data_IF_178362458476
#
_entry.id   IF_178362458476
#
_cell.length_a   1.000
_cell.length_b   1.000
_cell.length_c   1.000
_cell.angle_alpha   90.00
_cell.angle_beta   90.00
_cell.angle_gamma   90.00
#
_symmetry.space_group_name_H-M   'P 1'
#
loop_
_entity.id
_entity.type
_entity.pdbx_description
1 polymer ?
#
# COMPACT_ATOMS: atom_id res chain seq x y z
N UNK A 1 -8.29 -23.62 6.83
CA UNK A 1 -7.62 -23.39 6.21
C UNK A 1 -8.22 -23.65 4.33
N UNK A 2 -8.03 -22.90 3.63
CA UNK A 2 -8.12 -23.05 2.27
C UNK A 2 -7.25 -22.90 1.59
N UNK A 3 -6.99 -24.15 0.73
CA UNK A 3 -5.95 -24.48 -0.07
C UNK A 3 -5.98 -25.01 -1.60
N UNK A 4 -5.17 -24.01 -2.81
CA UNK A 4 -5.40 -25.13 -3.59
C UNK A 4 -6.92 -24.99 -4.41
N UNK A 5 -7.26 -24.05 -4.10
CA UNK A 5 -8.62 -23.20 -4.77
C UNK A 5 -8.89 -22.27 -5.55
N UNK A 6 -10.04 -22.19 -6.42
CA UNK A 6 -10.77 -21.12 -6.80
C UNK A 6 -11.74 -20.68 -6.01
N UNK A 7 -11.79 -19.01 -5.85
CA UNK A 7 -12.93 -18.70 -5.38
C UNK A 7 -13.34 -17.18 -5.84
N UNK A 8 -14.65 -17.98 -6.44
CA UNK A 8 -15.30 -17.04 -7.33
C UNK A 8 -16.45 -16.01 -6.61
N UNK A 9 -16.62 -14.75 -6.14
CA UNK A 9 -17.72 -14.21 -5.23
C UNK A 9 -17.07 -13.16 -5.31
N UNK A 10 -18.10 -11.89 -5.41
CA UNK A 10 -17.69 -10.12 -5.75
C UNK A 10 -17.74 -9.57 -4.25
N UNK A 11 -17.85 -10.48 -2.97
CA UNK A 11 -16.81 -9.94 -1.51
C UNK A 11 -16.68 -11.17 -0.77
N UNK A 12 -15.58 -11.96 -0.83
CA UNK A 12 -14.70 -12.63 0.24
C UNK A 12 -14.86 -12.06 1.68
N UNK A 13 -15.93 -11.89 2.59
CA UNK A 13 -15.40 -11.99 3.85
C UNK A 13 -15.03 -12.71 4.98
N UNK A 14 -13.82 -12.51 5.52
CA UNK A 14 -13.60 -12.89 6.38
C UNK A 14 -13.18 -12.70 7.53
N UNK A 15 -14.43 -13.39 8.88
CA UNK A 15 -14.63 -12.59 9.85
C UNK A 15 -14.28 -13.47 11.09
N UNK A 16 -13.15 -14.60 10.82
CA UNK A 16 -12.73 -15.36 11.98
C UNK A 16 -11.36 -15.29 12.11
N UNK A 17 -10.77 -15.45 13.37
CA UNK A 17 -9.22 -14.85 13.99
C UNK A 17 -8.51 -15.31 13.47
N UNK A 18 -8.30 -16.49 12.67
CA UNK A 18 -7.60 -17.26 12.21
C UNK A 18 -7.52 -18.02 10.77
N UNK A 19 -7.99 -17.22 9.59
CA UNK A 19 -8.08 -17.77 8.29
C UNK A 19 -6.59 -17.42 7.56
N UNK A 20 -6.38 -18.82 6.89
CA UNK A 20 -5.18 -19.24 6.36
C UNK A 20 -5.89 -19.76 4.48
N UNK A 21 -5.35 -18.64 3.74
CA UNK A 21 -5.58 -19.32 2.12
C UNK A 21 -4.31 -19.11 1.20
N UNK A 22 -4.40 -20.24 1.11
CA UNK A 22 -2.62 -20.45 0.81
C UNK A 22 -2.87 -20.90 -1.40
N UNK A 23 -2.07 -21.14 -2.16
CA UNK A 23 -1.92 -21.23 -3.01
C UNK A 23 -3.30 -21.49 -4.10
N UNK A 24 -4.00 -20.08 -3.68
CA UNK A 24 -5.42 -19.73 -4.39
C UNK A 24 -5.16 -18.85 -5.20
N UNK A 25 -6.42 -19.10 -5.91
CA UNK A 25 -7.02 -17.59 -6.69
C UNK A 25 -8.18 -17.25 -6.06
N UNK A 26 -8.33 -15.97 -5.95
CA UNK A 26 -9.63 -15.20 -5.64
C UNK A 26 -10.26 -14.39 -6.94
N UNK A 27 -11.26 -14.56 -6.93
CA UNK A 27 -12.02 -13.68 -7.96
C UNK A 27 -12.84 -12.63 -7.38
N UNK A 28 -12.53 -11.41 -7.05
CA UNK A 28 -13.54 -10.73 -5.54
C UNK A 28 -12.21 -9.87 -4.90
N UNK A 29 -13.35 -8.91 -4.15
CA UNK A 29 -12.14 -8.45 -3.08
C UNK A 29 -12.38 -8.97 -1.74
N UNK A 30 -11.58 -8.70 -0.78
CA UNK A 30 -11.42 -9.55 0.92
C UNK A 30 -11.35 -8.65 1.52
N UNK A 31 -12.80 -8.76 2.42
CA UNK A 31 -13.03 -8.29 3.53
C UNK A 31 -12.48 -8.71 4.91
N UNK A 32 -11.36 -8.49 5.49
CA UNK A 32 -11.32 -8.51 7.01
C UNK A 32 -11.46 -7.68 8.06
N UNK A 33 -12.71 -8.49 8.69
CA UNK A 33 -13.49 -7.88 9.57
C UNK A 33 -14.39 -8.28 10.80
N UNK A 34 -14.37 -8.30 11.55
CA UNK A 34 -13.94 -6.88 12.61
C UNK A 34 -12.95 -6.90 13.60
N UNK A 35 -12.32 -5.82 14.40
CA UNK A 35 -11.26 -5.82 14.76
C UNK A 35 -10.36 -7.19 15.12
N UNK A 36 -10.75 -8.29 15.29
CA UNK A 36 -10.42 -9.66 15.76
C UNK A 36 -10.58 -10.44 14.72
N UNK A 37 -10.76 -10.15 13.39
CA UNK A 37 -10.72 -11.36 12.46
C UNK A 37 -9.53 -10.88 12.16
N UNK A 38 -8.69 -12.15 11.29
CA UNK A 38 -7.38 -12.05 10.85
C UNK A 38 -6.71 -13.24 9.57
N UNK A 39 -6.29 -12.51 8.18
CA UNK A 39 -5.90 -13.43 7.16
C UNK A 39 -4.75 -13.75 7.28
N UNK A 40 -4.35 -14.93 7.00
CA UNK A 40 -2.78 -15.27 6.47
C UNK A 40 -3.31 -15.45 5.00
N UNK A 41 -2.46 -14.70 3.92
CA UNK A 41 -3.07 -14.68 2.57
C UNK A 41 -1.40 -15.07 2.11
N UNK A 42 -0.71 -16.29 1.15
CA UNK A 42 0.55 -16.86 0.71
C UNK A 42 -0.14 -17.74 -0.51
N UNK A 43 0.85 -17.42 -1.07
CA UNK A 43 1.21 -17.83 -2.13
C UNK A 43 0.08 -17.69 -3.61
N UNK A 44 -0.61 -17.06 -3.33
CA UNK A 44 -1.72 -17.08 -4.05
C UNK A 44 -2.22 -15.67 -4.99
N UNK A 45 -3.12 -15.17 -5.57
CA UNK A 45 -3.50 -14.30 -6.63
C UNK A 45 -5.10 -13.81 -6.42
N UNK A 46 -4.91 -12.80 -6.26
CA UNK A 46 -6.44 -11.57 -6.12
C UNK A 46 -6.84 -10.98 -6.88
N UNK A 47 -7.59 -10.90 -7.89
CA UNK A 47 -7.98 -10.10 -8.78
C UNK A 47 -9.49 -9.31 -8.42
N UNK A 48 -9.77 -8.18 -7.95
CA UNK A 48 -10.68 -7.79 -7.31
C UNK A 48 -11.77 -6.90 -8.35
N UNK A 49 -10.58 -6.98 -9.47
CA UNK A 49 -11.41 -6.47 -10.69
C UNK A 49 -11.92 -4.88 -10.69
N UNK A 50 -12.70 -4.36 -11.25
CA UNK A 50 -12.82 -2.52 -10.83
C UNK A 50 -13.84 -2.68 -9.79
N UNK A 51 -13.97 -2.43 -8.20
CA UNK A 51 -14.39 -2.63 -7.51
C UNK A 51 -14.37 -1.13 -6.88
N UNK A 52 -15.16 -0.11 -5.75
CA UNK A 52 -14.49 0.55 -5.44
C UNK A 52 -14.06 0.58 -3.79
N UNK A 53 -13.32 -0.38 -3.49
CA UNK A 53 -13.03 -1.27 -2.48
C UNK A 53 -12.15 -1.58 -2.35
N UNK A 54 -10.70 -1.53 -1.65
CA UNK A 54 -9.50 -2.16 -1.91
C UNK A 54 -9.86 -3.84 -2.10
N UNK A 55 -8.62 -4.13 -3.16
CA UNK A 55 -8.39 -5.58 -3.61
C UNK A 55 -7.96 -6.80 -1.84
N UNK A 56 -8.09 -6.29 -1.17
CA UNK A 56 -7.78 -6.68 0.34
C UNK A 56 -7.74 -5.55 1.12
N UNK A 57 -8.41 -5.75 2.16
CA UNK A 57 -8.63 -4.91 3.25
C UNK A 57 -9.29 -5.43 4.31
N UNK A 58 -9.22 -5.09 6.16
CA UNK A 58 -8.70 -3.80 6.26
C UNK A 58 -7.55 -4.09 7.75
N UNK A 59 -8.41 -5.38 8.34
CA UNK A 59 -7.64 -5.86 9.65
C UNK A 59 -6.60 -6.85 9.77
N UNK A 60 -5.36 -7.03 10.33
CA UNK A 60 -4.84 -8.01 10.64
C UNK A 60 -4.53 -9.23 9.40
N UNK A 61 -4.09 -8.32 8.45
CA UNK A 61 -3.36 -8.90 7.26
C UNK A 61 -2.08 -9.64 7.56
N UNK A 62 -1.77 -10.48 7.05
CA UNK A 62 -0.27 -11.27 6.47
C UNK A 62 -0.53 -11.67 5.29
N UNK A 63 0.15 -10.82 4.25
CA UNK A 63 0.55 -11.33 3.10
C UNK A 63 2.09 -11.69 2.55
N UNK A 64 2.06 -12.68 1.97
CA UNK A 64 3.41 -13.19 1.62
C UNK A 64 3.65 -13.85 0.19
N UNK A 65 4.26 -13.77 -0.50
CA UNK A 65 4.57 -14.42 -1.98
C UNK A 65 3.20 -14.40 -3.40
N UNK A 66 2.60 -13.39 -2.92
CA UNK A 66 0.91 -13.14 -3.54
C UNK A 66 1.13 -11.69 -4.75
N UNK A 67 0.36 -12.11 -5.48
CA UNK A 67 -0.10 -10.61 -6.49
C UNK A 67 -1.55 -10.44 -6.00
N UNK A 68 -1.49 -9.15 -5.85
CA UNK A 68 -2.80 -8.78 -5.51
C UNK A 68 -3.26 -7.25 -6.87
N UNK A 69 -4.25 -7.98 -7.31
CA UNK A 69 -4.87 -6.57 -8.39
C UNK A 69 -5.69 -6.33 -8.16
N UNK A 70 -6.52 -6.06 -8.75
CA UNK A 70 -7.76 -4.48 -8.63
C UNK A 70 -8.09 -3.69 -7.99
N UNK A 71 -9.37 -3.37 -7.62
CA UNK A 71 -9.56 -2.35 -6.71
C UNK A 71 -9.05 -1.10 -6.63
N UNK A 72 -9.74 -0.26 -5.95
CA UNK A 72 -9.37 1.08 -5.72
C UNK A 72 -8.35 1.23 -5.20
N UNK A 73 -7.47 0.25 -4.36
CA UNK A 73 -6.06 0.13 -3.65
C UNK A 73 -6.00 -1.26 -3.27
N UNK A 74 -4.66 -1.86 -4.05
CA UNK A 74 -4.33 -3.12 -4.02
C UNK A 74 -4.41 -3.60 -2.64
N UNK A 75 -4.06 -2.52 -1.64
CA UNK A 75 -3.63 -3.40 -0.29
C UNK A 75 -4.12 -1.84 0.64
N UNK A 76 -5.63 -1.90 1.38
CA UNK A 76 -5.61 -1.15 2.60
C UNK A 76 -5.17 -1.89 3.95
N UNK A 77 -4.76 -1.55 4.91
CA UNK A 77 -4.52 -1.76 5.99
C UNK A 77 -4.33 -0.75 7.33
N UNK A 78 -4.56 -1.29 8.74
CA UNK A 78 -4.16 -0.59 9.99
C UNK A 78 -3.40 -1.67 10.79
N UNK A 79 -2.97 -2.56 10.39
CA UNK A 79 -2.07 -3.32 11.14
C UNK A 79 -1.70 -4.71 9.99
N UNK A 80 -0.74 -4.74 9.34
CA UNK A 80 -0.70 -5.80 8.78
C UNK A 80 1.25 -5.61 8.34
N UNK A 81 1.34 -7.02 7.76
CA UNK A 81 2.33 -7.51 7.20
C UNK A 81 2.46 -7.99 6.04
N UNK A 82 3.02 -7.29 4.97
CA UNK A 82 3.24 -8.05 3.34
C UNK A 82 4.32 -8.06 2.84
N UNK A 83 5.20 -9.47 2.16
CA UNK A 83 6.24 -9.65 2.07
C UNK A 83 5.98 -10.05 0.64
N UNK A 84 7.33 -10.10 0.03
CA UNK A 84 7.62 -10.84 -1.28
C UNK A 84 6.49 -10.45 -2.32
N UNK A 85 5.99 -9.56 -2.77
CA UNK A 85 4.49 -9.94 -3.08
C UNK A 85 4.64 -8.37 -4.05
N UNK A 86 3.63 -8.53 -4.91
CA UNK A 86 3.17 -7.43 -6.43
C UNK A 86 1.88 -7.12 -6.14
N UNK A 87 1.98 -5.50 -6.05
CA UNK A 87 0.51 -5.21 -5.49
C UNK A 87 0.55 -3.73 -6.58
N UNK A 88 -0.96 -3.87 -8.10
CA UNK A 88 -0.84 -2.86 -9.05
C UNK A 88 -2.24 -3.09 -9.50
N UNK A 89 -1.94 -2.56 -10.70
CA UNK A 89 -3.18 -2.75 -12.00
C UNK A 89 -4.60 -2.54 -11.10
N UNK A 90 -4.67 -0.91 -10.17
CA UNK A 90 -5.70 -0.95 -9.63
C UNK A 90 -6.79 -0.52 -10.50
N UNK A 91 -8.37 -0.34 -9.98
CA UNK A 91 -9.26 -0.28 -11.21
C UNK A 91 -8.83 1.30 -12.04
N UNK A 92 -9.77 1.61 -13.33
CA UNK A 92 -9.55 2.85 -13.89
C UNK A 92 -10.68 3.62 -13.02
N UNK A 93 -10.15 5.12 -12.37
CA UNK A 93 -10.80 5.86 -11.35
C UNK A 93 -12.40 6.21 -12.19
N UNK A 94 -13.68 6.15 -11.69
CA UNK A 94 -14.39 6.86 -11.80
C UNK A 94 -15.13 8.35 -11.34
N UNK A 95 -14.74 9.59 -11.87
CA UNK A 95 -14.98 10.42 -11.28
C UNK A 95 -13.77 10.67 -10.60
N UNK A 96 -13.83 11.43 -9.37
CA UNK A 96 -12.51 12.28 -8.33
C UNK A 96 -11.83 11.54 -7.47
N UNK A 97 -11.83 9.53 -8.04
CA UNK A 97 -11.78 8.44 -6.90
C UNK A 97 -9.65 8.64 -6.99
N UNK A 98 -9.62 8.41 -5.32
CA UNK A 98 -7.98 8.53 -5.48
C UNK A 98 -7.63 6.55 -5.18
N UNK A 99 -6.42 6.57 -6.08
CA UNK A 99 -6.25 4.92 -6.08
C UNK A 99 -4.83 5.00 -5.43
N UNK A 100 -4.79 3.75 -4.66
CA UNK A 100 -2.99 3.51 -4.56
C UNK A 100 -2.70 1.79 -4.51
N UNK A 101 -1.19 2.11 -4.87
CA UNK A 101 -0.83 0.13 -4.24
C UNK A 101 -1.01 -0.02 -2.92
N UNK A 102 -0.51 0.50 -2.06
CA UNK A 102 -0.55 0.46 -0.69
C UNK A 102 -1.30 1.59 -0.02
N UNK A 103 -2.06 1.64 1.06
CA UNK A 103 -3.10 2.66 1.73
C UNK A 103 -2.85 1.75 2.88
N UNK A 104 -2.38 3.22 4.11
CA UNK A 104 -2.95 3.04 5.32
C UNK A 104 -3.55 4.61 5.93
N UNK A 105 -4.53 4.54 6.49
CA UNK A 105 -5.47 5.74 7.09
C UNK A 105 -5.43 5.69 8.35
N UNK A 106 -4.14 5.04 8.62
CA UNK A 106 -3.81 5.44 10.49
C UNK A 106 -3.82 3.90 10.99
N UNK A 107 -3.46 3.68 11.97
CA UNK A 107 -2.42 2.61 12.65
C UNK A 107 -1.62 2.19 13.15
N UNK A 108 -1.18 1.39 12.98
CA UNK A 108 0.38 0.51 13.54
C UNK A 108 0.73 -0.72 13.21
N UNK A 109 2.03 -0.69 13.77
CA UNK A 109 2.59 -2.06 13.32
C UNK A 109 2.39 -3.30 11.95
N UNK A 110 2.82 -1.90 10.87
CA UNK A 110 2.69 -1.86 9.40
C UNK A 110 3.88 -2.35 8.43
N UNK A 111 4.11 -3.56 7.93
CA UNK A 111 5.58 -3.66 7.39
C UNK A 111 5.28 -4.48 5.94
N UNK A 112 5.70 -3.48 5.43
CA UNK A 112 5.81 -3.28 3.76
C UNK A 112 7.43 -3.97 3.45
N UNK A 113 7.53 -5.33 3.36
CA UNK A 113 9.45 -5.69 2.74
C UNK A 113 9.14 -6.84 1.72
N UNK A 114 10.16 -5.79 0.62
CA UNK A 114 10.67 -6.76 -0.35
C UNK A 114 9.25 -7.13 -1.43
N UNK A 115 8.54 -6.05 -1.82
CA UNK A 115 7.66 -5.46 -2.21
C UNK A 115 7.67 -5.29 -3.86
N UNK A 116 6.84 -5.76 -4.86
CA UNK A 116 6.79 -4.66 -5.69
C UNK A 116 5.76 -3.71 -5.64
N UNK A 117 5.85 -2.74 -5.62
CA UNK A 117 4.22 -1.82 -5.58
C UNK A 117 4.09 -0.66 -6.45
N UNK A 118 2.99 -0.35 -7.16
CA UNK A 118 2.75 0.27 -8.23
C UNK A 118 1.26 0.42 -8.48
N UNK A 119 0.99 2.14 -8.94
CA UNK A 119 0.10 2.34 -9.00
C UNK A 119 0.37 2.76 -9.80
N UNK A 120 -0.98 2.40 -10.97
CA UNK A 120 -0.45 2.51 -12.84
C UNK A 120 -1.99 3.31 -13.19
N UNK A 121 -3.40 3.25 -12.62
CA UNK A 121 -4.09 4.20 -13.50
C UNK A 121 -3.63 5.70 -13.75
N UNK A 122 -4.00 6.55 -14.69
CA UNK A 122 -3.95 7.40 -15.34
C UNK A 122 -4.81 8.75 -15.07
N UNK A 123 -4.65 9.72 -14.96
CA UNK A 123 -5.47 10.85 -14.17
C UNK A 123 -6.22 11.19 -15.15
N UNK A 124 -8.01 11.23 -14.76
CA UNK A 124 -9.12 11.55 -15.72
C UNK A 124 -9.43 12.97 -15.23
N UNK A 125 -10.46 13.05 -16.29
CA UNK A 125 -10.75 14.40 -16.50
C UNK A 125 -10.89 15.27 -15.14
N UNK A 126 -11.97 14.37 -14.42
CA UNK A 126 -12.12 14.98 -13.14
C UNK A 126 -11.54 14.74 -11.88
N UNK A 127 -10.31 14.49 -12.06
CA UNK A 127 -9.18 14.22 -11.36
C UNK A 127 -9.11 12.85 -10.28
N UNK A 128 -9.74 12.09 -10.63
CA UNK A 128 -9.69 11.11 -10.08
C UNK A 128 -8.15 10.24 -10.73
N UNK A 129 -8.16 9.47 -10.21
CA UNK A 129 -6.15 8.46 -10.45
C UNK A 129 -5.30 8.38 -9.45
N UNK A 130 -4.01 8.02 -9.54
CA UNK A 130 -3.07 7.01 -8.56
C UNK A 130 -2.87 8.68 -7.81
N UNK A 131 -3.05 8.57 -6.56
CA UNK A 131 -2.14 9.24 -5.49
C UNK A 131 -1.06 8.67 -5.53
N UNK A 132 -0.57 7.19 -5.21
CA UNK A 132 0.96 7.42 -4.96
C UNK A 132 0.70 5.55 -4.93
N UNK A 133 1.85 5.13 -4.65
CA UNK A 133 2.31 3.33 -4.89
C UNK A 133 2.06 3.11 -2.88
N UNK A 134 2.37 4.14 -2.51
CA UNK A 134 2.80 3.85 -1.19
C UNK A 134 2.49 4.96 -0.41
N UNK A 135 1.25 5.19 0.33
CA UNK A 135 0.79 5.95 1.13
C UNK A 135 0.13 5.61 2.40
N UNK A 136 0.69 6.66 3.54
CA UNK A 136 0.03 6.51 4.47
C UNK A 136 -0.37 8.05 5.10
N UNK A 137 -1.32 8.05 5.69
CA UNK A 137 -2.43 8.81 5.93
C UNK A 137 -2.96 9.16 7.66
N UNK A 138 -2.72 10.23 8.65
CA UNK A 138 -3.03 10.10 9.56
C UNK A 138 -4.76 10.67 9.60
N UNK A 139 -5.53 10.00 8.94
CA UNK A 139 -6.75 10.51 8.95
C UNK A 139 -7.67 10.14 10.04
N UNK A 140 -7.66 8.64 10.26
CA UNK A 140 -8.42 7.63 11.58
C UNK A 140 -7.49 7.61 12.80
N UNK A 141 -6.77 7.48 12.15
CA UNK A 141 -5.85 7.19 13.95
C UNK A 141 -4.01 7.72 13.60
N UNK A 142 -3.49 7.51 15.00
CA UNK A 142 -1.87 8.06 14.90
C UNK A 142 -1.40 7.29 14.02
N UNK A 143 -0.14 7.58 13.21
CA UNK A 143 0.58 6.61 12.79
C UNK A 143 2.00 6.66 13.05
N UNK A 144 1.81 4.97 13.89
CA UNK A 144 3.19 4.98 14.47
C UNK A 144 3.82 3.16 14.06
N UNK A 145 5.23 2.49 14.11
CA UNK A 145 5.83 1.56 13.56
C UNK A 145 5.26 1.10 12.46
N UNK A 146 5.56 2.09 11.12
CA UNK A 146 5.58 1.90 9.82
C UNK A 146 7.09 1.33 9.59
N UNK A 147 7.41 0.56 8.84
CA UNK A 147 8.63 -0.32 8.03
C UNK A 147 8.21 -0.64 6.59
N UNK A 148 8.84 0.35 5.80
CA UNK A 148 9.21 0.23 4.26
C UNK A 148 10.59 -0.33 4.38
N UNK A 149 10.46 -1.23 3.92
CA UNK A 149 12.08 -2.15 4.05
C UNK A 149 12.05 -2.91 2.30
N UNK A 150 13.39 -2.69 1.42
CA UNK A 150 13.80 -3.30 0.57
C UNK A 150 12.80 -3.38 -0.70
N UNK A 151 11.74 -2.40 -0.70
CA UNK A 151 11.02 -2.60 -1.58
C UNK A 151 10.72 -1.72 -3.19
N UNK A 152 10.56 -2.51 -4.25
CA UNK A 152 10.87 -1.99 -5.56
C UNK A 152 9.27 -0.98 -5.60
N UNK A 153 9.19 0.59 -5.71
CA UNK A 153 8.27 1.43 -5.56
C UNK A 153 8.10 1.95 -7.08
N UNK A 154 7.67 1.47 -7.73
CA UNK A 154 7.12 2.00 -9.31
C UNK A 154 6.99 3.39 -9.69
N UNK A 155 7.06 3.97 -10.49
CA UNK A 155 6.70 4.72 -10.97
C UNK A 155 5.09 5.07 -11.08
N UNK A 156 4.37 6.52 -10.90
CA UNK A 156 2.77 6.95 -11.00
C UNK A 156 2.89 8.33 -11.68
N UNK A 157 1.45 7.72 -11.98
CA UNK A 157 1.53 8.88 -13.03
C UNK A 157 0.40 10.10 -11.76
N UNK A 158 0.42 9.64 -10.42
CA UNK A 158 -0.04 10.43 -9.46
C UNK A 158 1.01 11.03 -8.59
N UNK A 159 1.40 11.97 -7.41
CA UNK A 159 1.95 12.81 -7.22
C UNK A 159 3.26 12.84 -6.83
N UNK A 160 3.38 11.63 -6.23
CA UNK A 160 4.68 11.45 -4.84
C UNK A 160 4.26 9.97 -5.49
N UNK A 161 5.01 9.35 -5.44
CA UNK A 161 5.42 7.83 -5.43
C UNK A 161 4.85 7.46 -3.63
N UNK A 162 5.43 7.68 -2.89
CA UNK A 162 5.15 7.72 -1.46
C UNK A 162 4.79 9.23 -0.45
N UNK A 163 3.74 8.74 0.52
CA UNK A 163 3.82 9.57 1.16
C UNK A 163 4.08 9.25 2.90
N UNK A 164 5.15 9.92 3.12
CA UNK A 164 5.05 8.83 5.16
C UNK A 164 4.45 9.52 5.99
N UNK A 165 3.09 10.71 5.59
CA UNK A 165 2.20 10.72 6.74
C UNK A 165 2.24 11.88 7.50
N UNK A 166 3.52 13.10 7.90
CA UNK A 166 3.42 13.86 7.80
C UNK A 166 2.66 15.23 7.48
N UNK A 167 1.22 15.42 8.25
CA UNK A 167 0.64 16.70 7.71
C UNK A 167 -0.32 17.16 9.06
N UNK A 168 0.18 18.55 9.69
CA UNK A 168 -0.25 19.06 10.48
C UNK A 168 -1.61 19.30 10.46
N UNK A 169 -2.14 19.58 8.88
CA UNK A 169 -3.54 19.67 8.96
C UNK A 169 -4.56 18.65 8.81
N UNK A 170 -4.16 17.13 9.05
CA UNK A 170 -4.84 16.44 9.54
C UNK A 170 -4.69 15.88 10.80
N UNK A 171 -6.08 15.69 11.61
CA UNK A 171 -5.92 15.19 12.70
C UNK A 171 -4.99 14.70 13.61
N UNK A 172 -4.68 13.26 12.55
CA UNK A 172 -3.50 12.57 13.43
C UNK A 172 -2.32 12.13 12.60
N UNK A 173 -2.15 13.71 11.78
CA UNK A 173 -1.21 13.75 10.78
C UNK A 173 0.35 14.53 11.55
N UNK A 174 0.26 15.05 12.64
CA UNK A 174 1.01 15.88 13.11
C UNK A 174 1.95 15.25 13.51
N UNK A 175 2.27 14.11 13.84
CA UNK A 175 3.60 13.32 14.48
C UNK A 175 3.66 11.78 14.70
N UNK A 176 3.74 11.63 13.43
CA UNK A 176 3.92 10.65 12.87
C UNK A 176 5.23 10.20 13.23
N UNK A 177 5.69 8.81 14.10
CA UNK A 177 6.44 8.31 14.49
C UNK A 177 7.16 6.73 14.56
N UNK A 178 8.45 6.36 14.81
CA UNK A 178 9.02 4.84 14.17
C UNK A 178 8.70 4.99 12.59
N UNK A 179 8.76 5.79 11.63
CA UNK A 179 8.40 5.43 10.58
C UNK A 179 9.79 5.13 10.10
N UNK A 180 10.03 4.05 9.56
CA UNK A 180 11.09 3.06 8.75
C UNK A 180 11.15 3.30 7.76
N UNK A 181 11.64 4.22 6.60
CA UNK A 181 12.45 3.79 4.98
C UNK A 181 13.37 3.43 4.77
N UNK A 182 13.83 2.07 4.60
CA UNK A 182 14.98 1.45 4.28
C UNK A 182 15.24 1.06 3.51
N UNK A 183 16.45 1.25 2.53
CA UNK A 183 16.67 -0.13 1.41
C UNK A 183 15.57 -0.28 0.06
N UNK A 184 14.85 0.95 -0.27
CA UNK A 184 14.05 0.86 -1.02
C UNK A 184 14.46 0.58 -2.28
N UNK A 185 14.29 0.92 -3.61
CA UNK A 185 14.09 0.73 -5.24
C UNK A 185 13.30 1.87 -5.51
N UNK A 186 12.99 3.11 -6.30
CA UNK A 186 12.09 4.02 -6.59
C UNK A 186 12.25 4.44 -7.93
N UNK A 187 11.69 4.11 -8.89
CA UNK A 187 11.38 3.65 -10.61
C UNK A 187 11.69 5.33 -10.69
N UNK A 188 12.35 5.97 -11.53
CA UNK A 188 12.18 7.17 -12.51
C UNK A 188 10.95 7.38 -12.37
N UNK A 189 10.92 6.17 -13.52
CA UNK A 189 10.01 6.40 -14.66
C UNK A 189 9.76 7.51 -15.85
N UNK A 190 8.96 7.93 -16.58
CA UNK A 190 8.87 8.81 -17.78
C UNK A 190 9.14 10.28 -17.03
N UNK A 191 8.48 10.44 -15.74
CA UNK A 191 8.97 12.11 -15.07
C UNK A 191 10.19 12.28 -14.84
N UNK A 192 11.38 10.93 -14.63
CA UNK A 192 12.39 11.53 -14.18
C UNK A 192 12.75 11.03 -12.49
N UNK A 193 11.68 11.36 -12.05
CA UNK A 193 11.02 11.77 -10.18
C UNK A 193 10.48 10.74 -10.06
N UNK A 194 9.70 8.95 -10.55
CA UNK A 194 8.75 8.30 -10.48
C UNK A 194 7.81 9.02 -9.93
N UNK A 195 7.07 10.04 -9.19
CA UNK A 195 5.81 10.73 -9.44
C UNK A 195 6.08 11.99 -10.12
N UNK A 196 4.97 12.93 -10.28
CA UNK A 196 4.76 14.38 -10.96
C UNK A 196 6.00 15.17 -9.90
N UNK A 197 5.62 15.24 -9.06
CA UNK A 197 6.48 15.96 -8.27
C UNK A 197 7.57 15.37 -7.84
N UNK A 198 7.91 14.31 -7.30
CA UNK A 198 9.07 13.51 -6.61
C UNK A 198 8.54 12.12 -6.22
N UNK A 199 10.10 11.54 -5.56
CA UNK A 199 9.48 10.02 -4.85
C UNK A 199 8.69 10.15 -4.34
N UNK A 200 9.08 10.83 -2.95
CA UNK A 200 8.48 11.18 -1.48
C UNK A 200 7.87 12.38 -1.15
N UNK A 201 7.24 12.31 -0.07
CA UNK A 201 7.00 13.59 0.65
C UNK A 201 6.59 13.14 1.74
N UNK A 202 5.93 14.06 2.88
CA UNK A 202 5.59 14.30 4.08
C UNK A 202 6.53 13.10 4.83
N UNK A 203 7.52 13.66 5.03
CA UNK A 203 8.44 12.59 5.77
C UNK A 203 8.97 13.25 7.06
N UNK A 204 8.28 13.16 8.25
CA UNK A 204 9.10 14.03 9.56
C UNK A 204 10.45 13.43 9.59
N UNK A 205 11.44 14.36 9.12
CA UNK A 205 12.45 14.01 9.47
C UNK A 205 13.03 14.87 11.16
N UNK A 206 13.79 13.98 11.80
CA UNK A 206 14.23 14.03 13.20
C UNK A 206 12.65 14.00 14.25
N UNK A 207 11.81 12.94 13.33
CA UNK A 207 10.70 12.53 14.38
C UNK A 207 11.04 11.25 15.08
N UNK A 208 10.24 11.00 16.08
CA UNK A 208 11.14 10.19 17.42
C UNK A 208 10.85 8.18 16.51
N UNK A 209 12.05 8.02 16.55
CA UNK A 209 12.35 6.88 16.00
C UNK A 209 12.09 6.86 13.92
N UNK A 210 11.93 7.97 13.88
CA UNK A 210 12.08 7.61 12.17
C UNK A 210 13.03 8.10 11.45
N UNK A 211 13.07 7.12 10.33
CA UNK A 211 14.37 6.61 9.97
C UNK A 211 14.40 6.76 8.24
N UNK A 212 15.32 7.58 7.35
CA UNK A 212 14.86 7.85 6.23
C UNK A 212 16.63 7.45 5.71
N UNK A 213 16.79 5.98 5.20
CA UNK A 213 18.27 5.36 5.00
C UNK A 213 18.52 4.96 3.33
N UNK A 214 19.76 4.60 2.88
CA UNK A 214 19.85 3.77 2.17
C UNK A 214 18.84 3.38 0.60
N UNK A 215 17.88 4.18 0.65
CA UNK A 215 16.74 4.18 -0.39
C UNK A 215 17.53 5.04 -1.86
N UNK A 216 17.62 4.35 -2.93
CA UNK A 216 18.12 4.22 -4.09
C UNK A 216 16.81 4.63 -5.25
N UNK A 217 17.23 5.19 -6.61
CA UNK A 217 16.99 5.29 -7.57
C UNK A 217 17.24 3.70 -8.25
N UNK A 218 16.27 3.52 -9.15
CA UNK A 218 16.69 2.46 -10.51
C UNK A 218 18.05 2.77 -11.03
N UNK A 219 18.90 3.50 -11.28
CA UNK A 219 20.23 3.48 -11.22
C UNK A 219 21.06 3.41 -10.16
N UNK A 220 20.63 2.92 -9.23
CA UNK A 220 21.56 2.88 -7.97
C UNK A 220 21.77 4.18 -7.37
N UNK A 221 21.76 5.46 -7.70
CA UNK A 221 21.87 6.76 -7.05
C UNK A 221 21.33 6.48 -5.77
N UNK A 222 22.15 7.56 -5.05
CA UNK A 222 21.15 7.64 -3.80
C UNK A 222 19.75 8.41 -3.19
N UNK A 223 18.61 8.14 -2.90
CA UNK A 223 17.98 9.27 -3.02
C UNK A 223 18.13 9.69 -1.14
N UNK A 224 17.61 11.27 -1.26
CA UNK A 224 17.15 11.58 -0.05
C UNK A 224 16.11 11.67 0.46
N UNK A 225 15.30 11.55 1.66
CA UNK A 225 13.77 12.39 1.89
C UNK A 225 13.50 13.77 0.99
N UNK A 226 12.35 13.65 0.66
CA UNK A 226 11.75 15.08 0.67
C UNK A 226 11.02 15.27 1.63
N UNK A 227 11.25 16.54 2.58
CA UNK A 227 10.09 16.80 3.61
C UNK A 227 9.27 17.82 3.20
#
# INVERSE_FOLDING_TARGET
MIEDAVISCEQLAVRAPDVTIRSSRIHGWIDVSPETARLTLEDSEVDAGNVRAPAIGFQNLVVRRSEIRGGQTSVQCSDCTIEDSLLHDQMNPIGSQHLNGFLSNGGSNVVLRHNTVACTPEDNSTGGGCTGSMQIFGDFAKLKDFRFEDNLVKATPGGFCASFGQNPNKKFGSDPTQIVVIDNVFERGRSGKCGVWGATTSFSNGGLGNVFARNTWDDGSALAPNT
#
